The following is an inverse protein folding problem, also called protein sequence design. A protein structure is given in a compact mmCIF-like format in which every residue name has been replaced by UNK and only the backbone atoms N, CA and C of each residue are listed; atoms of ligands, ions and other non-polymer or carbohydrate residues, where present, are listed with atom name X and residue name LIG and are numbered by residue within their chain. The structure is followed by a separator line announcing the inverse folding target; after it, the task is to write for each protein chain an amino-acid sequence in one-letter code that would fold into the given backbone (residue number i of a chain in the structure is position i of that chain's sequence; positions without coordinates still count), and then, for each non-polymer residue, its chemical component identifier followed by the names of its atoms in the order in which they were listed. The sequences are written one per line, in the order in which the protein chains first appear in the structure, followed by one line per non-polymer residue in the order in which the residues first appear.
data_IF_353416788596
#
_entry.id   IF_353416788596
#
_cell.length_a   1.000
_cell.length_b   1.000
_cell.length_c   1.000
_cell.angle_alpha   90.00
_cell.angle_beta   90.00
_cell.angle_gamma   90.00
#
_symmetry.space_group_name_H-M   'P 1'
#
loop_
_entity.id
_entity.type
_entity.pdbx_description
1 polymer ?
#
# COMPACT_ATOMS: atom_id res chain seq x y z
N UNK A 1 36.68 40.11 -64.59
CA UNK A 1 35.10 39.92 -64.01
C UNK A 1 35.21 39.40 -62.46
N UNK A 2 34.66 39.81 -61.55
CA UNK A 2 34.61 39.81 -60.49
C UNK A 2 33.46 38.45 -60.31
N UNK A 3 33.22 37.83 -59.46
CA UNK A 3 32.25 37.24 -58.17
C UNK A 3 32.91 36.51 -57.00
N UNK A 4 32.87 37.37 -55.86
CA UNK A 4 32.96 36.63 -54.77
C UNK A 4 31.73 36.18 -54.00
N UNK A 5 31.89 35.09 -53.84
CA UNK A 5 30.40 34.35 -52.78
C UNK A 5 31.00 33.50 -51.48
N UNK A 6 30.52 34.40 -50.20
CA UNK A 6 31.05 33.93 -48.69
C UNK A 6 30.19 32.52 -48.62
N UNK A 7 30.76 32.39 -47.11
CA UNK A 7 31.10 31.44 -46.39
C UNK A 7 29.31 30.74 -45.98
N UNK A 8 29.31 29.51 -45.65
CA UNK A 8 29.09 28.99 -43.92
C UNK A 8 28.82 27.66 -43.36
N UNK A 9 30.04 27.95 -42.67
CA UNK A 9 30.41 25.97 -42.23
C UNK A 9 29.18 26.14 -41.16
N UNK A 10 28.38 24.66 -41.28
CA UNK A 10 27.51 24.34 -40.76
C UNK A 10 28.30 23.18 -39.88
N UNK A 11 28.41 23.49 -38.70
CA UNK A 11 29.10 22.39 -37.64
C UNK A 11 27.65 21.55 -36.88
N UNK A 12 26.90 20.57 -37.32
CA UNK A 12 25.83 20.01 -36.40
C UNK A 12 26.54 19.62 -35.28
N UNK A 13 26.37 20.59 -34.47
CA UNK A 13 26.22 20.01 -32.63
C UNK A 13 24.87 18.90 -32.64
N UNK A 14 25.41 17.77 -32.76
CA UNK A 14 24.54 16.47 -31.99
C UNK A 14 24.37 16.70 -30.85
N UNK A 15 23.46 17.81 -29.97
CA UNK A 15 23.07 17.78 -28.55
C UNK A 15 22.52 16.43 -28.41
N UNK A 16 23.88 15.17 -27.40
CA UNK A 16 23.32 13.99 -26.85
C UNK A 16 22.56 14.94 -25.69
N UNK A 17 21.28 14.73 -25.64
CA UNK A 17 20.44 14.90 -24.06
C UNK A 17 20.88 13.20 -23.38
N UNK A 18 22.01 13.37 -22.63
CA UNK A 18 21.98 12.47 -21.74
C UNK A 18 20.68 12.87 -20.87
N UNK A 19 20.11 11.81 -20.79
CA UNK A 19 18.55 11.54 -20.26
C UNK A 19 20.03 10.93 -18.60
N UNK A 20 19.54 12.23 -17.93
CA UNK A 20 20.26 11.51 -16.85
C UNK A 20 19.22 10.50 -16.08
N UNK A 21 19.49 9.35 -15.59
CA UNK A 21 18.64 8.10 -15.08
C UNK A 21 17.92 9.32 -14.02
N UNK A 22 16.39 8.76 -13.67
CA UNK A 22 15.97 9.86 -12.73
C UNK A 22 16.11 8.82 -11.91
N UNK A 23 17.60 9.13 -11.29
CA UNK A 23 18.35 8.53 -9.87
C UNK A 23 17.26 8.84 -8.60
N UNK A 24 16.48 8.97 -8.19
CA UNK A 24 15.18 8.18 -6.91
C UNK A 24 15.28 7.36 -6.27
N UNK A 25 15.85 6.43 -7.02
CA UNK A 25 16.65 5.03 -6.46
C UNK A 25 17.52 5.31 -5.78
N UNK A 26 17.03 4.63 -4.14
CA UNK A 26 18.67 5.03 -3.66
C UNK A 26 18.23 6.02 -1.88
N UNK A 27 19.08 5.87 -0.95
CA UNK A 27 18.68 6.27 0.28
C UNK A 27 18.00 7.52 0.70
N UNK A 28 19.06 8.58 -0.23
CA UNK A 28 18.72 10.10 -0.22
C UNK A 28 17.07 9.66 -1.07
N UNK A 29 16.51 9.17 -2.07
CA UNK A 29 15.18 9.02 -2.53
C UNK A 29 13.88 8.26 -1.53
N UNK A 30 14.60 7.48 -0.87
CA UNK A 30 13.61 6.46 0.54
C UNK A 30 13.86 8.08 1.48
N UNK A 31 15.02 8.29 2.01
CA UNK A 31 14.60 9.28 2.74
C UNK A 31 14.09 10.57 2.45
N UNK A 32 13.72 11.15 1.02
CA UNK A 32 13.14 11.88 1.37
C UNK A 32 11.41 11.69 0.58
N UNK A 33 11.14 10.38 0.63
CA UNK A 33 9.36 9.67 0.23
C UNK A 33 9.27 9.14 1.86
N UNK A 34 9.97 8.89 2.77
CA UNK A 34 9.92 8.67 4.11
C UNK A 34 10.51 9.60 4.97
N UNK A 35 10.82 10.22 4.75
CA UNK A 35 11.95 11.49 5.26
C UNK A 35 11.27 11.91 6.69
N UNK A 36 11.62 11.63 7.78
CA UNK A 36 11.71 12.26 9.19
C UNK A 36 10.82 11.66 9.66
N UNK A 37 10.29 10.03 9.81
CA UNK A 37 9.45 9.72 11.21
C UNK A 37 10.02 9.03 11.62
N UNK A 38 10.47 9.57 13.41
CA UNK A 38 9.98 9.61 14.33
C UNK A 38 9.13 8.57 15.29
N UNK A 39 8.36 8.90 14.15
CA UNK A 39 6.60 9.33 14.64
C UNK A 39 5.53 8.62 13.90
N UNK A 40 5.75 6.94 13.45
CA UNK A 40 5.08 5.95 13.66
C UNK A 40 4.18 5.71 12.20
N UNK A 41 5.24 4.18 11.44
CA UNK A 41 4.80 3.92 10.92
C UNK A 41 3.70 2.83 11.63
N UNK A 42 3.78 2.89 12.85
CA UNK A 42 2.73 1.86 14.11
C UNK A 42 1.20 2.21 13.62
N UNK A 43 0.46 1.57 13.80
CA UNK A 43 -1.15 1.65 13.73
C UNK A 43 -1.75 2.65 14.17
N UNK A 44 -2.26 3.14 13.38
CA UNK A 44 -3.28 4.97 13.92
C UNK A 44 -4.91 4.17 13.99
N UNK A 45 -5.28 3.40 15.12
CA UNK A 45 -6.24 2.94 15.31
C UNK A 45 -6.93 4.32 15.38
N UNK A 46 -8.22 4.13 15.15
CA UNK A 46 -9.72 4.68 14.69
C UNK A 46 -11.03 4.28 15.25
N UNK A 47 -11.55 4.95 16.61
CA UNK A 47 -12.97 4.20 16.61
C UNK A 47 -13.81 5.01 15.18
N UNK A 48 -14.02 3.88 14.16
CA UNK A 48 -15.48 4.73 13.30
C UNK A 48 -16.73 4.76 13.72
N UNK A 49 -17.20 5.44 13.21
CA UNK A 49 -18.64 5.32 13.17
C UNK A 49 -19.24 4.59 12.33
N UNK A 50 -18.49 3.98 11.20
CA UNK A 50 -19.33 3.09 10.33
C UNK A 50 -18.90 1.47 10.52
N UNK A 51 -20.38 1.27 11.41
CA UNK A 51 -20.34 -0.62 11.90
C UNK A 51 -20.36 -1.32 10.31
N UNK A 52 -19.32 -1.51 9.81
CA UNK A 52 -19.36 -2.82 8.69
C UNK A 52 -18.85 -3.91 9.59
N UNK A 53 -19.36 -5.26 8.87
CA UNK A 53 -19.20 -6.67 9.83
C UNK A 53 -18.82 -7.31 8.62
N UNK A 54 -17.74 -7.84 8.54
CA UNK A 54 -17.48 -8.99 7.22
C UNK A 54 -17.70 -10.39 7.65
N UNK A 55 -18.13 -11.19 7.03
CA UNK A 55 -17.77 -12.59 7.22
C UNK A 55 -16.94 -13.28 6.45
N UNK A 56 -15.89 -14.19 7.75
CA UNK A 56 -14.70 -14.50 7.19
C UNK A 56 -15.19 -16.25 6.79
N UNK A 57 -15.65 -16.56 5.44
CA UNK A 57 -15.38 -17.62 5.01
C UNK A 57 -14.99 -19.14 5.38
N UNK A 58 -13.62 -18.65 6.02
CA UNK A 58 -13.00 -19.98 6.30
C UNK A 58 -13.14 -20.40 7.98
N UNK A 59 -13.37 -19.55 8.55
CA UNK A 59 -14.44 -19.57 9.95
C UNK A 59 -15.86 -19.75 9.96
N UNK A 60 -16.65 -19.41 8.95
CA UNK A 60 -18.03 -19.07 8.98
C UNK A 60 -18.46 -18.17 10.37
N UNK A 61 -17.47 -17.56 10.83
CA UNK A 61 -17.98 -16.17 11.60
C UNK A 61 -17.66 -14.74 11.15
N UNK A 62 -18.21 -14.22 11.63
CA UNK A 62 -19.03 -12.80 11.52
C UNK A 62 -18.06 -11.58 12.18
N UNK A 63 -17.31 -10.53 12.07
CA UNK A 63 -16.59 -10.06 12.94
C UNK A 63 -16.78 -8.70 12.42
N UNK A 64 -16.37 -7.48 13.22
CA UNK A 64 -16.42 -5.94 13.06
C UNK A 64 -15.31 -5.89 12.44
N UNK A 65 -15.31 -4.95 11.46
CA UNK A 65 -14.47 -4.29 10.70
C UNK A 65 -13.51 -3.62 11.68
N UNK A 66 -12.22 -3.48 11.60
CA UNK A 66 -11.66 -2.47 12.60
C UNK A 66 -11.09 -1.11 11.71
N UNK A 67 -10.97 0.01 12.00
CA UNK A 67 -10.53 1.30 11.19
C UNK A 67 -9.16 1.37 11.92
N UNK A 68 -8.43 1.98 10.79
CA UNK A 68 -6.70 2.39 11.06
C UNK A 68 -7.23 3.66 10.03
N UNK A 69 -6.25 4.74 10.50
CA UNK A 69 -6.26 5.79 9.47
C UNK A 69 -5.27 5.54 8.64
N UNK A 70 -4.10 4.24 8.21
CA UNK A 70 -3.15 4.43 7.52
C UNK A 70 -3.07 2.84 7.35
N UNK A 71 -3.35 1.82 7.75
CA UNK A 71 -3.35 0.31 7.43
C UNK A 71 -4.91 -0.62 7.31
N UNK A 72 -4.27 -1.30 6.18
CA UNK A 72 -5.83 -2.07 5.52
C UNK A 72 -5.29 -3.50 6.02
N UNK A 73 -5.96 -4.55 6.28
CA UNK A 73 -5.37 -5.96 5.79
C UNK A 73 -5.82 -7.09 7.60
N UNK A 74 -4.94 -7.55 7.44
CA UNK A 74 -4.90 -8.76 8.91
C UNK A 74 -3.73 -8.46 9.49
N UNK A 75 -3.69 -8.81 11.15
CA UNK A 75 -2.85 -8.62 11.69
C UNK A 75 -3.51 -9.62 12.88
N UNK A 76 -2.46 -10.38 13.24
CA UNK A 76 -2.97 -11.03 14.97
C UNK A 76 -2.40 -10.70 15.73
N UNK A 77 -3.23 -10.41 16.82
CA UNK A 77 -2.35 -8.87 17.80
C UNK A 77 -1.92 -9.97 19.24
N UNK A 78 -1.98 -11.35 19.42
CA UNK A 78 -1.35 -12.23 20.55
C UNK A 78 -1.16 -13.41 19.69
N UNK A 79 0.26 -13.27 20.20
CA UNK A 79 0.30 -15.32 20.01
C UNK A 79 -0.13 -16.58 20.46
N UNK A 80 -0.10 -17.19 19.99
CA UNK A 80 -0.74 -18.92 21.23
C UNK A 80 0.31 -18.49 22.50
N UNK A 81 -0.95 -19.14 23.55
CA UNK A 81 -0.06 -18.66 24.99
C UNK A 81 0.91 -19.24 25.18
N UNK A 82 2.17 -18.74 26.07
CA UNK A 82 3.80 -18.85 25.93
C UNK A 82 4.40 -18.54 24.67
N UNK A 83 3.85 -18.36 23.80
CA UNK A 83 5.13 -18.18 22.67
C UNK A 83 5.03 -16.48 21.93
N UNK A 84 6.02 -16.60 21.22
CA UNK A 84 5.92 -15.15 20.65
C UNK A 84 6.00 -15.66 18.93
N UNK A 85 5.70 -14.46 18.09
CA UNK A 85 5.61 -14.92 16.72
C UNK A 85 7.26 -14.32 16.78
N UNK A 86 7.57 -15.17 15.53
CA UNK A 86 9.52 -14.95 15.13
C UNK A 86 9.63 -14.93 13.74
N UNK A 87 8.64 -15.60 12.83
CA UNK A 87 8.53 -15.18 11.53
C UNK A 87 7.75 -14.96 10.97
N UNK A 88 6.87 -14.57 10.12
CA UNK A 88 5.79 -14.12 9.38
C UNK A 88 6.26 -14.21 7.17
N UNK A 89 5.64 -14.70 6.78
CA UNK A 89 5.40 -14.93 5.14
C UNK A 89 4.43 -14.59 4.65
N UNK A 90 4.12 -13.65 3.16
CA UNK A 90 2.95 -13.47 2.49
C UNK A 90 3.35 -13.62 1.00
N UNK A 91 3.03 -13.76 0.17
CA UNK A 91 2.80 -13.61 -1.00
C UNK A 91 1.69 -12.79 -1.83
N UNK A 92 1.91 -11.68 -2.54
CA UNK A 92 0.94 -11.31 -3.30
C UNK A 92 1.62 -10.96 -5.05
N UNK A 93 0.66 -11.10 -6.12
CA UNK A 93 0.79 -10.63 -7.55
C UNK A 93 1.46 -8.84 -7.28
N UNK A 94 1.75 -8.24 -7.77
CA UNK A 94 2.20 -6.89 -7.82
C UNK A 94 1.06 -5.99 -8.22
N UNK A 95 0.61 -5.01 -7.94
CA UNK A 95 -0.78 -4.68 -8.47
C UNK A 95 0.03 -3.54 -9.46
N UNK A 96 -1.04 -3.09 -10.87
CA UNK A 96 -0.55 -1.91 -11.49
C UNK A 96 -1.48 -0.61 -11.34
N UNK A 97 -0.82 0.00 -10.24
CA UNK A 97 -2.01 1.42 -9.14
C UNK A 97 -1.85 2.47 -10.33
N UNK A 98 -2.84 3.05 -10.04
CA UNK A 98 -3.01 4.79 -10.69
C UNK A 98 -3.57 5.74 -9.99
N UNK A 99 -3.18 7.08 -10.44
CA UNK A 99 -3.90 7.83 -10.01
C UNK A 99 -5.77 7.65 -9.52
N UNK A 100 -6.11 7.93 -7.90
CA UNK A 100 -7.58 8.10 -7.30
C UNK A 100 -8.45 8.50 -8.58
N UNK A 101 -9.21 8.01 -8.87
CA UNK A 101 -10.34 9.02 -9.23
C UNK A 101 -11.03 9.83 -8.66
N UNK A 102 -11.60 11.13 -8.76
CA UNK A 102 -12.20 12.04 -8.32
C UNK A 102 -11.74 12.79 -6.92
N UNK A 103 -10.54 12.64 -6.96
CA UNK A 103 -9.71 13.24 -5.95
C UNK A 103 -8.93 14.20 -6.67
N UNK A 104 -8.51 15.37 -5.86
CA UNK A 104 -7.88 16.79 -6.35
C UNK A 104 -6.83 16.12 -6.26
N UNK A 105 -6.15 16.71 -7.79
CA UNK A 105 -4.77 16.37 -8.28
C UNK A 105 -3.86 16.69 -7.17
N UNK A 106 -2.82 16.20 -6.89
CA UNK A 106 -1.84 16.65 -5.34
C UNK A 106 -0.64 17.14 -6.39
N UNK A 107 -0.21 18.37 -6.12
CA UNK A 107 1.53 18.11 -6.51
C UNK A 107 2.46 17.11 -6.57
N UNK A 108 2.11 15.97 -5.70
CA UNK A 108 3.16 15.04 -4.78
C UNK A 108 2.63 13.40 -5.78
N UNK A 109 3.35 12.49 -5.77
CA UNK A 109 3.51 11.33 -6.17
C UNK A 109 2.60 10.84 -5.22
N UNK A 110 1.54 9.12 -5.74
CA UNK A 110 0.22 9.22 -5.20
C UNK A 110 1.14 7.46 -5.01
N UNK A 111 0.92 6.93 -4.13
CA UNK A 111 1.91 5.58 -3.40
C UNK A 111 0.90 4.85 -2.34
N UNK A 112 1.21 3.59 -2.36
CA UNK A 112 0.94 2.94 -1.15
C UNK A 112 1.88 1.66 -1.19
N UNK A 113 1.42 0.87 -0.15
CA UNK A 113 2.41 -0.34 0.07
C UNK A 113 1.94 -1.36 0.44
N UNK A 114 2.73 -2.43 0.12
CA UNK A 114 1.78 -3.72 0.53
C UNK A 114 3.08 -4.70 1.38
N UNK A 115 2.93 -5.30 2.80
CA UNK A 115 4.15 -5.99 3.85
C UNK A 115 3.62 -7.01 4.21
N UNK A 116 4.49 -7.66 5.02
CA UNK A 116 4.33 -8.86 5.83
C UNK A 116 5.63 -8.02 7.43
N UNK A 117 4.90 -7.93 8.39
CA UNK A 117 5.84 -8.14 9.72
C UNK A 117 5.66 -8.38 10.89
N UNK A 118 6.27 -8.47 12.23
CA UNK A 118 6.29 -8.44 13.23
C UNK A 118 6.11 -7.30 13.74
N UNK A 119 5.44 -7.81 14.62
CA UNK A 119 5.15 -5.83 16.03
C UNK A 119 4.27 -4.60 15.31
N UNK A 120 4.46 -3.56 16.38
CA UNK A 120 2.99 -2.48 15.42
C UNK A 120 2.68 -1.90 15.43
N UNK A 121 1.48 -3.38 16.18
CA UNK A 121 0.07 -3.09 16.39
C UNK A 121 -0.03 -2.93 17.60
N UNK A 122 -0.04 -3.79 18.68
CA UNK A 122 -0.70 -3.62 20.11
C UNK A 122 0.99 -3.50 20.49
N UNK A 123 2.43 -3.83 20.05
CA UNK A 123 3.32 -3.95 20.69
C UNK A 123 4.20 -2.69 19.80
N UNK A 124 4.60 -1.62 20.46
CA UNK A 124 4.80 -0.63 19.34
C UNK A 124 6.42 0.15 19.12
N UNK A 125 7.02 -0.82 20.31
CA UNK A 125 8.40 -0.68 20.94
C UNK A 125 9.33 -0.72 18.97
N UNK A 126 9.45 -1.79 18.00
CA UNK A 126 9.76 -2.38 17.07
C UNK A 126 8.56 -2.55 16.12
N UNK A 127 9.17 -2.78 14.91
CA UNK A 127 8.58 -3.29 13.51
C UNK A 127 9.34 -4.24 12.77
N UNK A 128 9.89 -5.57 13.24
CA UNK A 128 10.52 -5.52 11.57
C UNK A 128 9.71 -5.83 10.35
N UNK A 129 9.77 -5.25 9.53
CA UNK A 129 8.20 -5.67 8.08
C UNK A 129 9.62 -5.61 7.19
N UNK A 130 8.85 -6.10 5.73
CA UNK A 130 9.56 -5.90 4.60
C UNK A 130 8.23 -6.40 3.62
N UNK A 131 8.27 -5.53 2.32
CA UNK A 131 7.50 -5.39 1.48
C UNK A 131 7.88 -4.33 -0.07
N UNK A 132 6.80 -4.38 -0.55
CA UNK A 132 7.08 -3.51 -1.71
C UNK A 132 6.35 -1.82 -1.34
N UNK A 133 6.79 -0.65 -2.41
CA UNK A 133 6.21 0.30 -2.41
C UNK A 133 5.48 0.59 -4.04
N UNK A 134 4.81 0.74 -3.97
CA UNK A 134 4.02 0.87 -5.37
C UNK A 134 3.52 2.44 -5.93
N UNK A 135 4.19 2.97 -6.70
CA UNK A 135 4.17 4.36 -6.53
C UNK A 135 3.71 4.79 -7.95
N UNK A 136 2.84 5.70 -8.06
CA UNK A 136 2.37 6.64 -9.73
C UNK A 136 2.99 8.14 -9.48
N UNK A 137 3.36 8.60 -10.01
CA UNK A 137 4.31 9.94 -10.37
C UNK A 137 3.20 10.79 -10.78
N UNK A 138 3.36 11.90 -10.80
CA UNK A 138 2.69 13.14 -11.10
C UNK A 138 2.66 13.05 -12.65
N UNK A 139 3.12 12.35 -13.37
CA UNK A 139 3.01 12.80 -14.77
C UNK A 139 2.62 11.02 -14.77
N UNK A 140 1.88 10.29 -14.38
CA UNK A 140 1.27 8.65 -14.13
C UNK A 140 2.24 7.94 -14.40
N UNK A 141 3.48 7.69 -14.28
CA UNK A 141 4.49 6.98 -14.47
C UNK A 141 4.32 5.81 -13.20
N UNK A 142 4.29 4.38 -13.66
CA UNK A 142 4.20 3.61 -11.98
C UNK A 142 6.18 3.43 -11.93
N UNK A 143 5.76 3.56 -10.64
CA UNK A 143 7.46 1.89 -10.50
C UNK A 143 7.23 1.59 -8.61
N UNK A 144 8.38 0.85 -8.95
CA UNK A 144 8.27 -0.43 -7.34
C UNK A 144 9.45 -0.12 -6.98
N UNK A 145 9.25 -0.18 -5.78
CA UNK A 145 10.49 -0.53 -4.97
C UNK A 145 10.15 -1.55 -3.79
N UNK A 146 11.11 -2.41 -4.12
CA UNK A 146 11.34 -3.47 -2.36
C UNK A 146 11.79 -3.34 -1.56
N UNK A 147 11.63 -3.37 -0.32
CA UNK A 147 12.38 -2.86 1.19
C UNK A 147 11.96 -3.43 2.42
N UNK A 148 13.45 -2.96 3.26
CA UNK A 148 13.13 -3.81 4.07
C UNK A 148 12.93 -2.74 5.66
N UNK A 149 12.57 -2.88 6.48
CA UNK A 149 12.87 -1.81 8.03
C UNK A 149 12.85 -3.29 9.21
N UNK A 150 13.66 -1.74 10.22
CA UNK A 150 13.46 -2.60 11.55
C UNK A 150 13.58 -1.11 11.79
N UNK A 151 12.04 -0.73 12.55
CA UNK A 151 11.62 0.26 13.21
C UNK A 151 11.45 0.34 14.45
N UNK A 152 12.44 1.07 15.11
CA UNK A 152 12.43 2.60 14.79
C UNK A 152 13.74 3.06 13.73
N UNK A 153 14.19 2.43 13.12
CA UNK A 153 15.07 2.64 12.07
C UNK A 153 14.46 3.11 10.83
N UNK A 154 14.92 3.37 9.84
CA UNK A 154 14.81 3.78 8.08
C UNK A 154 14.21 2.31 7.52
N UNK A 155 13.02 2.25 6.72
CA UNK A 155 13.16 1.69 5.34
C UNK A 155 14.45 2.04 4.96
N UNK A 156 14.93 0.85 4.24
CA UNK A 156 16.00 0.48 3.19
C UNK A 156 15.23 0.27 1.73
N UNK A 157 15.85 0.01 0.66
CA UNK A 157 15.67 -0.51 -0.55
C UNK A 157 16.66 -1.87 -0.87
N UNK A 158 15.64 -2.64 -1.10
CA UNK A 158 16.75 -3.87 -1.44
C UNK A 158 16.94 -3.39 -3.15
N UNK A 159 17.95 -3.81 -4.05
CA UNK A 159 18.26 -3.68 -5.48
C UNK A 159 17.68 -4.91 -6.40
N UNK A 160 16.03 -4.66 -6.11
CA UNK A 160 15.31 -6.24 -7.20
C UNK A 160 14.58 -5.14 -7.50
N UNK A 161 14.53 -5.72 -8.81
CA UNK A 161 13.56 -5.40 -9.88
C UNK A 161 12.66 -5.50 -10.06
N UNK A 162 11.64 -5.16 -10.13
CA UNK A 162 9.99 -5.32 -9.75
C UNK A 162 8.94 -4.67 -11.39
N UNK A 163 8.22 -5.91 -11.50
CA UNK A 163 7.38 -5.70 -12.35
C UNK A 163 6.10 -5.79 -12.14
N UNK A 164 5.10 -4.97 -12.77
CA UNK A 164 3.69 -5.60 -12.50
C UNK A 164 3.29 -7.01 -12.92
N UNK A 165 2.50 -7.61 -12.10
CA UNK A 165 1.99 -8.88 -12.70
C UNK A 165 3.41 -9.61 -12.09
N UNK A 166 4.43 -9.62 -11.44
CA UNK A 166 5.25 -10.43 -10.76
C UNK A 166 4.35 -10.85 -9.56
N UNK A 167 5.07 -12.17 -9.32
CA UNK A 167 4.78 -12.68 -7.87
C UNK A 167 5.62 -12.46 -6.92
N UNK A 168 5.74 -12.01 -5.27
CA UNK A 168 6.42 -11.49 -5.02
C UNK A 168 5.79 -12.16 -3.53
N UNK A 169 7.29 -13.15 -3.35
CA UNK A 169 7.05 -13.45 -2.07
C UNK A 169 7.79 -13.05 -0.76
N UNK A 170 7.09 -12.40 0.60
CA UNK A 170 7.63 -11.54 1.23
C UNK A 170 8.11 -12.65 2.64
N UNK A 171 9.39 -12.08 3.64
CA UNK A 171 9.44 -13.34 4.52
C UNK A 171 10.24 -12.64 5.58
N UNK A 172 9.61 -12.27 7.01
CA UNK A 172 10.60 -11.85 7.98
C UNK A 172 10.74 -12.84 9.08
N UNK A 173 12.10 -12.71 9.44
CA UNK A 173 12.53 -13.88 10.98
C UNK A 173 13.05 -13.22 11.75
N UNK A 174 12.60 -13.45 12.89
CA UNK A 174 13.06 -12.85 14.15
C UNK A 174 14.61 -13.95 14.95
N UNK A 175 15.54 -14.03 15.19
CA UNK A 175 16.55 -14.64 15.52
C UNK A 175 16.62 -14.71 16.66
N UNK A 176 16.69 -13.46 17.00
CA UNK A 176 16.32 -12.81 18.76
C UNK A 176 15.15 -11.96 18.79
N UNK A 177 15.10 -11.03 19.59
CA UNK A 177 13.93 -9.91 20.05
C UNK A 177 14.84 -8.46 19.56
N UNK A 178 16.39 -8.62 18.72
CA UNK A 178 17.33 -7.67 18.47
C UNK A 178 17.99 -8.10 17.57
N UNK A 179 17.75 -8.96 16.80
CA UNK A 179 18.45 -9.52 15.45
C UNK A 179 17.44 -10.65 14.88
N UNK A 180 17.24 -9.91 13.33
CA UNK A 180 17.06 -10.82 12.25
C UNK A 180 16.96 -10.79 11.11
N UNK A 181 16.07 -11.19 9.74
CA UNK A 181 16.29 -10.79 8.43
C UNK A 181 14.89 -10.68 8.22
N UNK A 182 15.09 -10.53 7.16
CA UNK A 182 14.15 -9.78 5.76
C UNK A 182 14.48 -9.89 4.48
N UNK A 183 13.56 -10.81 3.80
CA UNK A 183 13.25 -11.64 2.52
C UNK A 183 12.87 -11.32 1.46
N UNK A 184 13.03 -10.40 0.61
CA UNK A 184 11.98 -10.58 -0.82
C UNK A 184 12.72 -11.88 -1.84
N UNK A 185 11.61 -12.27 -2.03
CA UNK A 185 12.19 -13.18 -3.58
C UNK A 185 10.75 -13.31 -4.44
N UNK A 186 10.77 -12.67 -5.79
CA UNK A 186 10.61 -12.62 -7.03
C UNK A 186 10.38 -13.60 -7.37
N UNK A 187 9.27 -14.27 -7.18
CA UNK A 187 9.25 -15.55 -7.61
C UNK A 187 8.74 -15.98 -9.49
N UNK A 188 8.62 -14.79 -10.15
CA UNK A 188 8.06 -14.66 -11.75
C UNK A 188 9.61 -14.59 -11.95
N UNK A 189 10.58 -13.96 -11.42
CA UNK A 189 11.77 -13.86 -12.18
C UNK A 189 13.21 -14.96 -11.80
N UNK A 190 12.73 -15.85 -10.53
CA UNK A 190 13.52 -16.28 -9.71
C UNK A 190 15.10 -15.23 -8.50
N UNK A 191 14.33 -14.35 -8.26
CA UNK A 191 15.48 -13.73 -8.03
C UNK A 191 15.31 -13.46 -6.53
N UNK A 192 15.98 -13.03 -5.92
CA UNK A 192 16.25 -13.68 -4.33
C UNK A 192 17.10 -12.12 -3.23
N UNK A 193 16.70 -11.73 -2.53
CA UNK A 193 17.55 -10.81 -1.75
C UNK A 193 17.13 -10.55 -0.12
N UNK A 194 18.18 -10.87 0.79
CA UNK A 194 17.81 -11.05 1.91
C UNK A 194 19.01 -10.19 2.72
N UNK A 195 18.52 -9.30 3.62
CA UNK A 195 19.04 -8.48 4.81
C UNK A 195 18.86 -9.14 5.96
N UNK A 196 20.20 -9.50 6.53
CA UNK A 196 19.99 -9.21 8.09
C UNK A 196 20.34 -7.94 8.69
N UNK A 197 19.78 -7.76 9.82
CA UNK A 197 19.55 -6.93 10.45
C UNK A 197 19.58 -7.34 11.91
N UNK A 198 20.18 -6.08 12.69
CA UNK A 198 20.25 -5.98 14.13
C UNK A 198 19.57 -4.47 14.35
N UNK A 199 19.23 -4.70 15.72
CA UNK A 199 18.39 -3.25 16.38
C UNK A 199 18.54 -2.89 17.48
N UNK A 200 18.69 -1.79 18.03
CA UNK A 200 18.59 -1.71 19.59
C UNK A 200 17.18 -1.31 19.77
N UNK A 201 16.21 -1.41 19.56
CA UNK A 201 14.72 -1.73 19.74
C UNK A 201 14.44 -3.45 19.78
N UNK A 202 13.88 -3.59 20.83
CA UNK A 202 12.87 -4.90 21.09
C UNK A 202 12.16 -5.20 20.43
N UNK A 203 12.11 -6.36 19.87
CA UNK A 203 10.47 -7.10 19.16
C UNK A 203 10.09 -7.68 20.66
N UNK A 204 8.18 -7.82 20.57
CA UNK A 204 7.68 -8.09 21.73
C UNK A 204 7.61 -9.76 20.90
N UNK A 205 7.47 -9.92 19.69
CA UNK A 205 6.66 -11.17 18.68
C UNK A 205 4.94 -11.26 19.55
N UNK A 206 4.96 -10.24 19.75
CA UNK A 206 3.32 -10.05 20.01
C UNK A 206 1.99 -9.85 18.81
N UNK A 207 2.83 -9.36 17.73
CA UNK A 207 2.03 -9.20 16.38
C UNK A 207 2.57 -10.08 15.35
N UNK A 208 1.92 -10.32 14.43
CA UNK A 208 1.81 -10.77 13.16
C UNK A 208 1.27 -10.41 11.83
N UNK A 209 1.62 -9.44 11.27
CA UNK A 209 0.86 -8.63 9.87
C UNK A 209 0.73 -9.13 8.45
N UNK A 210 -0.23 -8.79 7.57
CA UNK A 210 -0.11 -8.72 6.54
C UNK A 210 -0.74 -7.42 6.01
N UNK A 211 -0.30 -6.34 5.28
CA UNK A 211 -1.06 -5.00 5.63
C UNK A 211 -0.56 -4.70 3.84
N UNK A 212 -1.80 -3.49 3.75
CA UNK A 212 -2.22 -2.45 2.72
C UNK A 212 -1.93 -1.08 3.62
N UNK A 213 -0.72 -0.52 3.19
CA UNK A 213 -0.66 1.00 4.11
C UNK A 213 -0.47 2.16 3.54
N UNK A 214 -1.17 3.12 3.62
CA UNK A 214 -0.77 4.26 3.04
C UNK A 214 0.36 5.08 4.05
N UNK A 215 1.62 5.18 3.51
CA UNK A 215 2.91 5.50 4.35
C UNK A 215 2.92 6.79 4.05
N UNK A 216 3.52 7.11 5.51
CA UNK A 216 3.78 8.60 5.92
C UNK A 216 5.22 9.20 5.00
N UNK A 217 4.61 10.25 4.32
CA UNK A 217 6.11 10.93 3.83
C UNK A 217 5.92 12.07 4.13
N UNK A 218 7.28 12.46 5.06
CA UNK A 218 7.56 13.84 5.88
C UNK A 218 6.49 13.65 7.06
N UNK A 219 5.53 14.89 6.94
CA UNK A 219 4.81 14.72 8.10
C UNK A 219 3.08 14.48 8.06
N UNK A 220 3.21 13.76 6.87
CA UNK A 220 1.88 13.33 6.13
C UNK A 220 1.91 12.11 5.67
N UNK A 221 0.40 11.73 5.47
CA UNK A 221 0.42 10.84 5.07
C UNK A 221 0.91 10.53 3.39
N UNK A 222 0.99 9.85 2.35
CA UNK A 222 1.33 10.24 0.92
C UNK A 222 -0.28 10.19 0.46
N UNK A 223 -0.05 10.94 -0.76
CA UNK A 223 -1.38 10.55 -1.72
C UNK A 223 -1.93 9.45 -1.47
N UNK A 224 -2.86 8.64 -0.82
CA UNK A 224 -2.89 7.29 -1.50
C UNK A 224 -3.47 6.71 -2.69
N UNK A 225 -2.62 6.10 -3.66
CA UNK A 225 -2.46 5.15 -5.02
C UNK A 225 -4.19 4.42 -5.01
N UNK A 226 -4.23 4.24 -6.20
CA UNK A 226 -5.08 3.09 -6.28
C UNK A 226 -4.73 2.24 -7.02
N UNK A 227 -4.52 1.05 -5.87
CA UNK A 227 -3.81 0.03 -6.30
C UNK A 227 -5.17 -1.24 -7.04
N UNK A 228 -6.25 -1.09 -7.07
CA UNK A 228 -7.04 -1.88 -7.23
C UNK A 228 -7.15 -2.95 -6.28
N UNK A 229 -6.70 -3.97 -6.60
CA UNK A 229 -6.54 -5.21 -5.69
C UNK A 229 -5.40 -5.83 -5.47
N UNK A 230 -5.00 -5.98 -4.00
CA UNK A 230 -3.72 -6.84 -3.74
C UNK A 230 -4.53 -8.07 -2.67
N UNK A 231 -4.07 -9.10 -3.04
CA UNK A 231 -4.50 -10.38 -2.63
C UNK A 231 -2.74 -11.45 -2.08
N UNK A 232 -3.00 -11.21 -0.42
CA UNK A 232 -2.48 -12.07 0.06
C UNK A 232 -2.71 -13.78 0.14
N UNK A 233 -1.24 -14.47 0.54
CA UNK A 233 -1.77 -15.59 -0.06
C UNK A 233 -0.46 -16.56 0.37
N UNK A 234 -0.46 -17.54 1.08
CA UNK A 234 0.39 -18.33 1.77
C UNK A 234 0.84 -17.46 2.89
N UNK A 235 -0.18 -16.46 3.52
CA UNK A 235 -0.06 -16.29 4.86
C UNK A 235 0.04 -17.25 6.00
N UNK A 236 0.88 -16.98 6.55
CA UNK A 236 1.85 -17.74 7.90
C UNK A 236 2.42 -16.79 8.68
N UNK A 237 2.32 -16.85 10.30
CA UNK A 237 2.61 -16.26 11.38
C UNK A 237 3.09 -18.03 11.82
N UNK A 238 4.34 -17.43 12.57
CA UNK A 238 5.15 -18.93 13.30
C UNK A 238 5.81 -18.17 14.72
N UNK A 239 5.66 -19.12 15.60
CA UNK A 239 6.52 -19.29 16.51
C UNK A 239 7.35 -20.41 16.55
N UNK A 240 8.30 -20.43 17.25
CA UNK A 240 9.27 -21.79 17.65
C UNK A 240 8.36 -22.73 17.96
N UNK A 241 7.38 -23.04 18.33
CA UNK A 241 6.43 -23.99 18.05
C UNK A 241 5.26 -24.43 17.25
N UNK A 242 4.90 -23.32 16.78
CA UNK A 242 3.55 -23.56 16.07
C UNK A 242 3.25 -23.10 14.79
N UNK A 243 2.62 -22.49 13.72
CA UNK A 243 2.23 -21.42 13.19
C UNK A 243 0.56 -21.59 12.96
N UNK A 244 0.24 -20.20 12.49
CA UNK A 244 -1.25 -20.07 12.08
C UNK A 244 -1.23 -18.90 11.04
N UNK A 245 -2.44 -19.25 10.42
CA UNK A 245 -2.80 -18.40 9.35
C UNK A 245 -3.53 -17.01 9.71
N UNK A 246 -4.31 -16.53 8.98
CA UNK A 246 -5.33 -15.39 9.04
C UNK A 246 -6.89 -15.78 9.64
N UNK A 247 -6.93 -16.84 9.97
CA UNK A 247 -7.96 -16.82 10.61
C UNK A 247 -8.63 -16.12 11.91
N UNK A 248 -7.54 -16.02 12.84
CA UNK A 248 -7.36 -15.45 14.33
C UNK A 248 -7.47 -14.31 13.91
N UNK A 249 -7.22 -13.64 13.01
CA UNK A 249 -6.48 -12.29 12.94
C UNK A 249 -7.82 -11.04 12.61
N UNK A 250 -7.17 -10.05 13.62
CA UNK A 250 -7.98 -8.89 13.43
C UNK A 250 -8.10 -8.07 12.19
N UNK A 251 -9.28 -7.60 11.25
CA UNK A 251 -9.41 -7.23 10.36
C UNK A 251 -9.37 -6.10 10.47
N UNK A 252 -8.66 -5.06 9.36
CA UNK A 252 -9.10 -3.71 9.42
C UNK A 252 -9.01 -3.04 7.74
N UNK A 253 -9.45 -2.19 7.76
CA UNK A 253 -9.46 -1.41 6.48
C UNK A 253 -8.92 0.16 7.22
N UNK A 254 -8.63 0.89 6.01
CA UNK A 254 -7.98 2.26 6.32
C UNK A 254 -9.04 3.38 6.12
N UNK A 255 -9.51 4.16 7.16
CA UNK A 255 -10.81 5.05 7.46
C UNK A 255 -9.59 6.68 7.70
N UNK A 256 -10.04 7.47 6.17
CA UNK A 256 -8.56 8.39 6.86
C UNK A 256 -9.97 9.45 7.44
N UNK A 257 -9.51 10.59 7.80
CA UNK A 257 -9.87 11.50 9.07
C UNK A 257 -11.04 12.05 8.81
N UNK A 258 -11.45 12.07 7.47
CA UNK A 258 -13.14 12.84 6.78
C UNK A 258 -14.00 11.29 7.30
N UNK A 259 -13.71 10.06 7.48
CA UNK A 259 -14.33 8.82 7.74
C UNK A 259 -15.09 8.29 6.31
N UNK A 260 -14.41 9.08 5.58
CA UNK A 260 -14.60 8.25 4.27
C UNK A 260 -13.43 6.77 4.09
N UNK A 261 -14.10 5.91 4.07
CA UNK A 261 -13.42 4.21 4.24
C UNK A 261 -12.52 4.30 2.53
N UNK A 262 -11.17 3.99 2.66
CA UNK A 262 -10.34 3.75 1.28
C UNK A 262 -10.20 2.45 1.08
N UNK A 263 -10.53 1.69 1.90
CA UNK A 263 -9.76 0.05 1.63
C UNK A 263 -11.06 -0.97 1.84
N UNK A 264 -11.77 -1.69 1.43
CA UNK A 264 -12.46 -3.14 1.62
C UNK A 264 -11.77 -4.24 1.78
N UNK A 265 -11.45 -4.41 2.98
CA UNK A 265 -10.64 -5.95 2.84
C UNK A 265 -12.13 -7.45 3.08
N UNK A 266 -11.96 -8.38 1.98
CA UNK A 266 -12.12 -9.56 2.26
C UNK A 266 -11.58 -10.96 2.50
N UNK A 267 -11.59 -11.69 3.35
CA UNK A 267 -10.99 -12.96 3.93
C UNK A 267 -11.51 -13.88 2.95
N UNK A 268 -10.48 -14.57 2.56
CA UNK A 268 -10.67 -15.97 1.11
C UNK A 268 -10.82 -17.37 1.94
N UNK A 269 -9.26 -17.42 2.85
CA UNK A 269 -9.32 -18.33 3.68
C UNK A 269 -8.28 -18.59 4.45
N UNK A 270 -7.97 -19.40 5.65
CA UNK A 270 -7.09 -19.32 6.79
C UNK A 270 -5.59 -18.76 6.38
N UNK A 271 -5.26 -18.99 4.55
CA UNK A 271 -3.98 -18.67 4.09
C UNK A 271 -4.28 -17.44 3.56
N UNK A 272 -5.05 -16.99 3.03
CA UNK A 272 -5.36 -15.66 1.99
C UNK A 272 -6.55 -14.64 2.36
N UNK A 273 -6.18 -13.76 1.98
CA UNK A 273 -7.32 -12.11 1.73
C UNK A 273 -7.16 -11.41 0.85
N UNK A 274 -7.95 -10.29 0.34
CA UNK A 274 -7.88 -9.34 -0.48
C UNK A 274 -8.12 -8.40 -0.17
N UNK A 275 -7.26 -6.87 -0.05
CA UNK A 275 -7.68 -5.87 -0.05
C UNK A 275 -8.08 -5.10 -0.93
N UNK A 276 -8.70 -4.08 -1.40
CA UNK A 276 -9.62 -4.00 -2.31
C UNK A 276 -9.71 -1.85 -2.55
N UNK A 277 -8.85 -1.42 -3.34
CA UNK A 277 -9.04 0.09 -3.12
C UNK A 277 -10.68 0.41 -3.49
N UNK A 278 -10.93 1.41 -2.09
CA UNK A 278 -12.38 2.25 -2.49
C UNK A 278 -12.44 3.39 -2.95
N UNK A 279 -13.03 3.05 -4.36
CA UNK A 279 -12.93 4.78 -5.08
C UNK A 279 -14.28 5.69 -4.06
N UNK A 280 -14.50 7.28 -4.36
CA UNK A 280 -15.07 7.76 -3.52
C UNK A 280 -16.49 7.68 -4.45
N UNK A 281 -16.71 7.26 -5.74
CA UNK A 281 -17.59 7.34 -6.73
C UNK A 281 -18.37 6.11 -6.37
N UNK A 282 -17.53 4.87 -6.30
CA UNK A 282 -18.26 3.42 -5.66
C UNK A 282 -18.77 3.44 -4.51
N UNK A 283 -18.40 4.41 -3.02
CA UNK A 283 -19.16 4.49 -2.14
C UNK A 283 -20.43 5.45 -2.70
N UNK A 284 -20.42 6.77 -3.36
CA UNK A 284 -21.50 7.46 -3.17
C UNK A 284 -22.89 6.65 -4.33
N UNK A 285 -21.99 5.60 -5.22
CA UNK A 285 -23.01 4.87 -5.91
C UNK A 285 -23.85 3.56 -5.12
N UNK A 286 -22.80 3.35 -3.86
CA UNK A 286 -24.03 2.18 -2.84
C UNK A 286 -24.54 3.02 -1.52
N UNK A 287 -24.36 4.32 -1.35
CA UNK A 287 -25.37 5.41 -0.46
C UNK A 287 -26.01 5.68 -1.49
N UNK A 288 -26.32 5.80 -2.73
CA UNK A 288 -27.35 6.11 -3.58
C UNK A 288 -28.23 4.83 -3.68
N UNK A 289 -27.69 3.68 -3.66
CA UNK A 289 -28.41 2.05 -3.55
C UNK A 289 -29.47 1.73 -2.49
N UNK A 290 -28.92 2.33 -1.52
CA UNK A 290 -30.32 1.84 -0.21
C UNK A 290 -31.24 2.72 0.42
N UNK A 291 -31.73 3.54 -1.18
CA UNK A 291 -32.40 4.79 -0.59
C UNK A 291 -33.72 4.59 -1.57
N UNK A 292 -34.05 3.30 -1.77
CA UNK A 292 -35.71 3.06 -2.76
C UNK A 292 -36.66 2.76 -1.29
N UNK A 293 -36.57 3.01 -0.46
CA UNK A 293 -37.39 2.47 0.67
C UNK A 293 -38.34 3.23 1.27
N UNK A 294 -38.57 4.80 1.13
CA UNK A 294 -39.60 5.27 1.96
C UNK A 294 -39.57 6.95 0.67
N UNK A 295 -40.56 7.41 0.52
CA UNK A 295 -40.92 8.66 -0.47
C UNK A 295 -41.32 9.44 0.85
N UNK A 296 -39.68 10.37 1.00
CA UNK A 296 -40.22 11.96 1.79
C UNK A 296 -40.49 12.99 1.01
N UNK A 297 -40.90 13.46 0.18
CA UNK A 297 -40.41 14.86 -1.02
C UNK A 297 -39.51 15.81 0.27
N UNK A 298 -38.20 15.72 -0.40
CA UNK A 298 -37.53 17.20 -0.02
C UNK A 298 -36.24 17.53 -0.22
N UNK A 299 -35.43 16.44 -1.17
CA UNK A 299 -34.18 16.93 -1.38
C UNK A 299 -33.76 16.38 -3.01
N UNK A 300 -34.43 16.64 -4.02
CA UNK A 300 -34.58 16.21 -5.11
C UNK A 300 -33.94 17.33 -6.18
N UNK A 301 -33.31 18.20 -5.86
CA UNK A 301 -32.52 19.21 -6.09
C UNK A 301 -31.37 19.32 -6.42
N UNK A 302 -30.79 18.48 -5.59
CA UNK A 302 -29.39 18.83 -5.43
C UNK A 302 -28.27 18.01 -5.87
N UNK A 303 -28.73 16.76 -6.10
CA UNK A 303 -28.43 15.69 -6.79
C UNK A 303 -28.21 15.57 -8.32
N UNK A 304 -29.58 16.22 -8.87
CA UNK A 304 -29.58 16.23 -10.18
C UNK A 304 -28.73 17.19 -10.83
N UNK A 305 -28.08 18.13 -10.19
CA UNK A 305 -27.25 19.16 -10.53
C UNK A 305 -25.86 18.41 -11.05
N UNK A 306 -25.17 17.23 -9.91
CA UNK A 306 -24.15 16.70 -10.15
C UNK A 306 -24.46 15.57 -11.10
N UNK A 307 -25.43 14.56 -11.36
CA UNK A 307 -25.47 13.91 -12.18
C UNK A 307 -25.52 14.84 -13.98
N UNK A 308 -26.13 15.53 -13.69
CA UNK A 308 -26.20 16.83 -15.53
C UNK A 308 -25.28 17.35 -15.53
N UNK A 309 -23.87 17.39 -14.87
CA UNK A 309 -22.96 17.93 -15.07
C UNK A 309 -21.67 16.76 -16.00
N UNK A 310 -22.03 15.71 -14.89
CA UNK A 310 -21.54 14.52 -15.70
C UNK A 310 -21.40 13.75 -17.42
N UNK A 311 -23.01 13.52 -17.65
CA UNK A 311 -23.54 13.81 -19.06
C UNK A 311 -22.79 14.77 -19.73
N UNK A 312 -22.40 16.09 -20.14
CA UNK A 312 -21.56 16.84 -20.20
C UNK A 312 -20.39 16.11 -20.94
N UNK A 313 -19.55 15.90 -19.86
CA UNK A 313 -18.13 15.31 -20.38
C UNK A 313 -17.89 14.14 -20.92
N UNK A 314 -18.80 12.98 -20.52
CA UNK A 314 -18.62 11.51 -21.59
C UNK A 314 -19.00 12.10 -23.06
N UNK A 315 -19.97 12.84 -23.46
CA UNK A 315 -20.63 12.79 -25.15
C UNK A 315 -19.95 13.56 -25.83
N UNK A 316 -18.34 14.45 -25.36
CA UNK A 316 -17.59 14.63 -26.47
C UNK A 316 -16.34 14.02 -26.95
N UNK A 317 -16.93 13.28 -27.57
CA UNK A 317 -15.65 12.16 -28.38
C UNK A 317 -16.52 11.82 -29.67
N UNK A 318 -16.44 12.53 -30.58
CA UNK A 318 -17.51 12.04 -31.69
C UNK A 318 -17.75 12.89 -33.04
N UNK A 319 -16.69 12.82 -34.41
CA UNK A 319 -17.00 13.51 -35.44
C UNK A 319 -16.42 15.02 -35.22
N UNK A 320 -15.44 15.35 -36.49
CA UNK A 320 -15.39 15.53 -37.84
C UNK A 320 -13.72 15.99 -37.86
#
# INVERSE_FOLDING_TARGET
MKFTSTLLSTVLLTSFALAAPSSRSGLAGRLQRRGRTLQGSTLRSKESKNSKTTFNAATGNTSAVQYSENWSGAAITSPPTGQTFNAVSGKITVPTPSAPSGVASTDGDYAASAWVGIDGNTYSTAILQTGLDFTVSTSGAVSYSAWYEWYPDYAMDFDLTISAGDVISMYVNATTTTSGSATIENLTTGKTVTKSLTSTSALGGENAEWIVEDFEEGNSLIAFADFGNVTFTDCVAATAESSEGVSTATIMDIENTSNQVLTDKNLISDSSFQVSYTSILEQAMEAGGEGEGEVGKGTRVENEAVLQQLILVSSGGGRC
#
